data_IF_540146788080
#
_entry.id   IF_540146788080
#
_cell.length_a   1.000
_cell.length_b   1.000
_cell.length_c   1.000
_cell.angle_alpha   90.00
_cell.angle_beta   90.00
_cell.angle_gamma   90.00
#
_symmetry.space_group_name_H-M   'P 1'
#
loop_
_entity.id
_entity.type
_entity.pdbx_description
1 polymer ?
#
# COMPACT_ATOMS: atom_id res chain seq x y z
N UNK A 1 -15.44 -18.41 -15.06
CA UNK A 1 -13.86 -17.34 -14.31
C UNK A 1 -14.01 -16.00 -15.35
N UNK A 2 -13.76 -16.40 -16.42
CA UNK A 2 -13.23 -15.00 -17.46
C UNK A 2 -14.47 -14.15 -16.82
N UNK A 3 -15.49 -14.32 -16.96
CA UNK A 3 -16.49 -13.27 -16.83
C UNK A 3 -16.66 -12.52 -15.39
N UNK A 4 -16.15 -12.82 -14.49
CA UNK A 4 -15.97 -12.13 -13.54
C UNK A 4 -15.38 -10.79 -13.12
N UNK A 5 -14.16 -11.15 -13.90
CA UNK A 5 -12.66 -9.92 -14.16
C UNK A 5 -13.26 -8.71 -15.07
N UNK A 6 -14.31 -9.22 -16.01
CA UNK A 6 -14.69 -8.56 -17.17
C UNK A 6 -15.73 -7.03 -16.62
N UNK A 7 -16.46 -7.30 -15.66
CA UNK A 7 -17.34 -7.17 -14.88
C UNK A 7 -16.79 -6.16 -13.86
N UNK A 8 -15.55 -6.43 -13.43
CA UNK A 8 -14.99 -5.80 -11.76
C UNK A 8 -13.95 -4.50 -12.78
N UNK A 9 -13.86 -4.91 -14.01
CA UNK A 9 -13.25 -3.49 -14.53
C UNK A 9 -14.23 -2.60 -14.95
N UNK A 10 -15.34 -3.00 -15.64
CA UNK A 10 -16.71 -1.80 -15.49
C UNK A 10 -16.51 -0.88 -14.13
N UNK A 11 -16.57 -1.65 -13.40
CA UNK A 11 -17.11 -1.01 -12.23
C UNK A 11 -16.11 0.61 -11.47
N UNK A 12 -15.06 -0.09 -11.42
CA UNK A 12 -14.14 1.29 -11.12
C UNK A 12 -14.22 2.49 -12.22
N UNK A 13 -14.25 2.18 -13.45
CA UNK A 13 -14.70 3.04 -14.60
C UNK A 13 -15.86 3.39 -14.36
N UNK A 14 -17.10 2.75 -13.90
CA UNK A 14 -18.25 3.22 -13.80
C UNK A 14 -18.24 4.57 -12.61
N UNK A 15 -17.73 4.35 -11.47
CA UNK A 15 -17.31 5.16 -10.31
C UNK A 15 -16.56 6.15 -10.80
N UNK A 16 -15.45 6.05 -12.01
CA UNK A 16 -14.99 7.28 -12.33
C UNK A 16 -15.84 8.43 -13.25
N UNK A 17 -16.60 7.79 -13.78
CA UNK A 17 -17.37 8.38 -14.72
C UNK A 17 -18.94 9.07 -13.61
N UNK A 18 -19.20 8.70 -12.90
CA UNK A 18 -20.50 9.36 -11.52
C UNK A 18 -21.56 8.41 -11.88
N UNK A 19 -21.31 7.11 -12.86
CA UNK A 19 -22.87 6.03 -12.82
C UNK A 19 -22.89 5.48 -11.92
N UNK A 20 -21.85 5.04 -10.58
CA UNK A 20 -22.46 4.57 -9.32
C UNK A 20 -21.35 5.55 -8.46
N UNK A 21 -22.34 4.50 -6.97
CA UNK A 21 -21.19 5.35 -5.90
C UNK A 21 -20.30 4.47 -5.45
N UNK A 22 -18.96 4.66 -4.46
CA UNK A 22 -17.93 3.77 -4.37
C UNK A 22 -18.65 2.70 -2.98
N UNK A 23 -19.47 2.80 -2.78
CA UNK A 23 -20.01 1.27 -1.76
C UNK A 23 -20.37 0.25 -2.63
N UNK A 24 -21.06 1.23 -4.13
CA UNK A 24 -21.31 -0.22 -4.88
C UNK A 24 -20.02 -0.81 -5.55
N UNK A 25 -19.23 -0.45 -5.34
CA UNK A 25 -18.14 -1.45 -6.15
C UNK A 25 -17.06 -1.95 -5.31
N UNK A 26 -17.39 -1.86 -3.98
CA UNK A 26 -17.06 -2.55 -2.75
C UNK A 26 -16.89 -3.76 -2.49
N UNK A 27 -15.89 -4.40 -2.72
CA UNK A 27 -16.02 -6.37 -2.87
C UNK A 27 -15.81 -6.49 -1.38
N UNK A 28 -16.34 -7.85 -0.79
CA UNK A 28 -16.36 -8.32 0.19
C UNK A 28 -14.91 -9.29 0.27
N UNK A 29 -14.18 -9.34 0.78
CA UNK A 29 -12.79 -10.18 0.31
C UNK A 29 -12.94 -11.48 1.93
N UNK A 30 -11.90 -11.96 2.00
CA UNK A 30 -11.78 -12.82 3.14
C UNK A 30 -11.26 -12.10 4.33
N UNK A 31 -11.82 -12.69 5.76
CA UNK A 31 -11.64 -12.21 6.88
C UNK A 31 -11.93 -11.09 7.04
N UNK A 32 -13.48 -10.53 6.26
CA UNK A 32 -13.78 -9.38 6.37
C UNK A 32 -13.19 -7.62 5.63
N UNK A 33 -11.97 -8.15 5.26
CA UNK A 33 -11.25 -7.36 4.61
C UNK A 33 -12.17 -6.28 3.45
N UNK A 34 -12.47 -4.56 3.51
CA UNK A 34 -13.32 -4.38 2.14
C UNK A 34 -12.02 -4.29 1.06
N UNK A 35 -12.65 -4.96 -0.10
CA UNK A 35 -11.65 -4.72 -1.42
C UNK A 35 -12.81 -3.88 -2.35
N UNK A 36 -11.35 -2.75 -2.50
CA UNK A 36 -12.06 -1.62 -3.75
C UNK A 36 -10.91 -1.82 -5.49
N UNK A 37 -11.65 -2.90 -6.36
CA UNK A 37 -11.35 -3.55 -7.15
C UNK A 37 -10.84 -2.01 -8.27
N UNK A 38 -9.53 -2.18 -8.51
CA UNK A 38 -8.44 -1.57 -9.63
C UNK A 38 -9.20 -2.35 -11.01
N UNK A 39 -9.29 -1.44 -12.15
CA UNK A 39 -9.55 -2.16 -13.31
C UNK A 39 -8.18 -2.80 -13.62
N UNK A 40 -8.59 -4.14 -14.17
CA UNK A 40 -7.41 -4.93 -14.57
C UNK A 40 -7.07 -4.34 -15.80
N UNK A 41 -5.73 -3.66 -16.76
CA UNK A 41 -5.73 -3.74 -17.76
C UNK A 41 -6.06 -2.86 -19.04
N UNK A 42 -6.05 -1.33 -18.35
CA UNK A 42 -6.46 -0.55 -18.95
C UNK A 42 -5.65 0.80 -18.81
N UNK A 43 -5.13 1.19 -19.75
CA UNK A 43 -4.79 2.85 -19.70
C UNK A 43 -5.15 4.07 -18.63
N UNK A 44 -6.56 3.32 -18.08
CA UNK A 44 -6.85 4.48 -17.87
C UNK A 44 -6.76 4.79 -16.05
N UNK A 45 -5.89 4.18 -15.65
CA UNK A 45 -5.58 4.41 -14.42
C UNK A 45 -4.15 5.19 -14.12
N UNK A 46 -3.51 4.73 -15.67
CA UNK A 46 -2.18 5.63 -15.77
C UNK A 46 -2.39 7.32 -16.02
N UNK A 47 -3.40 7.55 -16.07
CA UNK A 47 -4.35 8.81 -16.54
C UNK A 47 -5.51 9.49 -16.01
N UNK A 48 -5.50 9.66 -14.85
CA UNK A 48 -6.66 9.95 -13.88
C UNK A 48 -5.70 11.71 -13.73
N UNK A 49 -7.17 12.56 -14.37
CA UNK A 49 -7.49 13.35 -14.50
C UNK A 49 -7.21 13.97 -12.69
N UNK A 50 -6.73 15.23 -12.32
CA UNK A 50 -6.46 15.73 -11.34
C UNK A 50 -8.31 15.98 -10.41
N UNK A 51 -8.91 16.03 -11.37
CA UNK A 51 -10.66 16.01 -11.03
C UNK A 51 -11.04 14.28 -10.50
N UNK A 52 -10.89 13.75 -11.05
CA UNK A 52 -10.73 12.38 -10.94
C UNK A 52 -10.19 11.72 -9.26
N UNK A 53 -8.93 12.15 -9.84
CA UNK A 53 -7.93 11.64 -7.82
C UNK A 53 -8.59 12.14 -7.19
N UNK A 54 -9.37 13.64 -7.25
CA UNK A 54 -9.71 14.03 -6.21
C UNK A 54 -11.19 13.74 -5.48
N UNK A 55 -11.89 13.22 -6.87
CA UNK A 55 -13.13 12.38 -6.35
C UNK A 55 -12.99 10.96 -5.58
N UNK A 56 -12.20 10.67 -6.41
CA UNK A 56 -11.63 8.98 -5.94
C UNK A 56 -11.38 9.68 -3.83
N UNK A 57 -10.54 10.35 -3.70
CA UNK A 57 -9.87 11.17 -1.89
C UNK A 57 -11.54 11.53 -1.35
N UNK A 58 -12.27 12.05 -2.03
CA UNK A 58 -13.56 12.54 -1.58
C UNK A 58 -14.65 11.06 -1.19
N UNK A 59 -14.40 10.28 -2.31
CA UNK A 59 -15.78 9.12 -1.69
C UNK A 59 -14.59 8.41 -0.93
N UNK A 60 -13.74 8.53 -0.61
CA UNK A 60 -13.05 7.08 0.57
C UNK A 60 -13.44 8.13 1.85
N UNK A 61 -13.69 9.54 1.80
CA UNK A 61 -14.08 10.07 3.00
C UNK A 61 -15.15 9.56 3.59
N UNK A 62 -16.34 9.49 2.60
CA UNK A 62 -17.60 9.32 2.60
C UNK A 62 -17.78 8.07 3.18
N UNK A 63 -16.98 6.82 3.07
CA UNK A 63 -17.29 5.73 3.24
C UNK A 63 -17.31 5.61 4.64
N UNK A 64 -18.13 4.72 5.57
CA UNK A 64 -18.58 4.61 6.73
C UNK A 64 -17.69 4.73 7.81
N UNK A 65 -17.96 4.56 8.69
CA UNK A 65 -17.24 5.19 9.74
C UNK A 65 -16.53 3.89 10.62
N UNK A 66 -16.49 3.20 10.19
CA UNK A 66 -15.72 1.72 10.73
C UNK A 66 -14.53 1.04 9.95
N UNK A 67 -13.91 2.03 9.07
CA UNK A 67 -12.46 1.81 8.48
C UNK A 67 -11.58 2.37 9.18
N UNK A 68 -10.72 1.87 10.20
CA UNK A 68 -9.27 1.60 10.54
C UNK A 68 -7.93 2.01 9.66
N UNK A 69 -7.64 1.12 8.69
CA UNK A 69 -6.58 0.70 8.22
C UNK A 69 -7.38 1.11 6.10
N UNK A 70 -6.40 1.86 5.58
CA UNK A 70 -6.50 1.51 4.09
C UNK A 70 -5.70 1.27 3.47
N UNK A 71 -5.33 0.05 3.11
CA UNK A 71 -4.31 0.14 2.36
C UNK A 71 -4.54 0.43 0.38
N UNK A 72 -3.19 0.94 -0.22
CA UNK A 72 -3.31 1.31 -0.85
C UNK A 72 -2.34 0.50 -1.87
N UNK A 73 -2.66 -0.16 -3.16
CA UNK A 73 -2.03 -0.95 -3.85
C UNK A 73 -1.46 -0.21 -4.98
N UNK A 74 -0.09 0.32 -5.04
CA UNK A 74 -0.13 0.93 -6.54
C UNK A 74 0.90 0.17 -7.05
N UNK A 75 0.60 0.21 -8.56
CA UNK A 75 1.37 0.28 -9.86
C UNK A 75 2.58 0.28 -9.46
N UNK A 76 3.64 -0.27 -10.00
CA UNK A 76 5.12 -0.27 -10.18
C UNK A 76 5.38 1.40 -11.05
N UNK A 77 6.73 1.57 -10.24
CA UNK A 77 7.20 2.78 -11.62
C UNK A 77 7.06 4.22 -10.97
N UNK A 78 7.09 5.22 -11.70
CA UNK A 78 7.02 6.41 -11.11
C UNK A 78 6.28 7.33 -11.87
N UNK A 79 4.85 6.77 -12.39
CA UNK A 79 3.81 7.48 -12.93
C UNK A 79 2.93 8.29 -11.81
N UNK A 80 2.75 9.83 -12.74
CA UNK A 80 2.20 10.51 -11.96
C UNK A 80 0.68 10.16 -10.85
N UNK A 81 0.12 9.12 -11.57
CA UNK A 81 -0.74 8.35 -10.27
C UNK A 81 -0.50 7.63 -9.41
N UNK A 82 0.40 7.18 -9.75
CA UNK A 82 1.28 6.65 -8.44
C UNK A 82 2.23 7.18 -7.42
N UNK A 83 2.48 8.22 -7.93
CA UNK A 83 2.76 9.83 -7.05
C UNK A 83 1.95 9.89 -6.25
N UNK A 84 1.14 10.63 -7.14
CA UNK A 84 -0.16 11.11 -6.34
C UNK A 84 -0.89 10.44 -5.44
N UNK A 85 -1.06 9.04 -5.47
CA UNK A 85 -1.50 8.15 -4.56
C UNK A 85 -0.77 7.88 -3.23
N UNK A 86 0.60 7.97 -3.42
CA UNK A 86 1.75 8.06 -2.33
C UNK A 86 1.82 9.12 -1.74
N UNK A 87 1.18 10.02 -1.82
CA UNK A 87 1.07 11.41 -1.38
C UNK A 87 0.14 11.49 -0.33
N UNK A 88 -1.11 11.05 -1.34
CA UNK A 88 -2.29 11.05 -0.37
C UNK A 88 -2.38 10.08 0.70
N UNK A 89 -1.37 9.41 0.98
CA UNK A 89 -1.04 8.26 1.93
C UNK A 89 -0.09 9.00 3.41
N UNK A 90 -0.93 8.51 4.38
CA UNK A 90 0.08 9.32 5.64
C UNK A 90 1.57 8.53 5.63
N UNK A 91 1.86 6.86 5.48
CA UNK A 91 2.45 6.22 5.52
C UNK A 91 3.12 5.38 4.45
N UNK A 92 4.33 5.48 3.99
CA UNK A 92 4.63 4.56 3.22
C UNK A 92 5.35 3.74 2.48
N UNK A 93 5.23 2.17 2.48
CA UNK A 93 6.10 1.45 2.82
C UNK A 93 6.71 0.76 1.49
N UNK A 94 7.90 1.42 1.05
CA UNK A 94 8.60 0.56 -0.03
C UNK A 94 8.90 -0.81 -0.35
N UNK A 95 8.77 -1.32 -1.01
CA UNK A 95 8.48 -2.79 -0.77
C UNK A 95 9.86 -3.10 -1.85
N UNK A 96 11.19 -3.85 -1.67
CA UNK A 96 12.32 -3.70 -2.38
C UNK A 96 13.48 -5.44 -2.09
N UNK A 97 13.32 -5.78 -3.22
CA UNK A 97 14.06 -7.16 -3.53
C UNK A 97 16.09 -7.04 -4.18
N UNK A 98 16.49 -7.94 -3.35
CA UNK A 98 18.02 -7.59 -3.36
C UNK A 98 18.17 -7.81 -5.31
N UNK A 99 18.04 -6.93 -5.93
CA UNK A 99 17.46 -7.15 -7.26
C UNK A 99 18.10 -5.65 -7.57
N UNK A 100 19.45 -5.42 -8.70
CA UNK A 100 19.50 -3.93 -8.93
C UNK A 100 18.45 -2.82 -9.40
N UNK A 101 17.66 -3.50 -10.12
CA UNK A 101 16.33 -3.33 -10.72
C UNK A 101 15.55 -2.52 -9.93
N UNK A 102 15.36 -3.52 -8.72
CA UNK A 102 14.50 -3.21 -7.64
C UNK A 102 14.75 -1.71 -6.71
N UNK A 103 16.01 -1.89 -6.56
CA UNK A 103 16.77 -1.27 -5.90
C UNK A 103 17.24 0.25 -6.48
N UNK A 104 17.14 0.30 -7.66
CA UNK A 104 17.43 1.32 -8.74
C UNK A 104 15.78 2.30 -8.52
N UNK A 105 14.97 1.29 -8.82
CA UNK A 105 13.52 2.23 -8.81
C UNK A 105 13.26 2.79 -7.72
N UNK A 106 13.24 1.70 -6.16
CA UNK A 106 12.89 2.35 -5.04
C UNK A 106 13.60 3.38 -4.61
N UNK A 107 15.05 3.90 -5.23
CA UNK A 107 16.23 5.38 -4.65
C UNK A 107 15.24 6.24 -5.63
N UNK A 108 15.03 6.12 -6.95
CA UNK A 108 14.41 6.77 -7.77
C UNK A 108 13.34 7.87 -7.70
N UNK A 109 12.00 6.82 -7.13
CA UNK A 109 10.91 7.09 -6.26
C UNK A 109 11.21 7.74 -4.99
N UNK A 110 11.74 7.45 -4.26
CA UNK A 110 12.67 8.38 -2.97
C UNK A 110 12.91 9.36 -3.30
N UNK A 111 13.86 9.31 -4.44
CA UNK A 111 14.36 10.90 -4.52
C UNK A 111 13.24 11.96 -5.59
N UNK A 112 12.47 11.26 -6.22
CA UNK A 112 11.52 12.29 -6.55
C UNK A 112 10.24 12.93 -5.65
N UNK A 113 10.03 11.83 -4.66
CA UNK A 113 9.47 12.19 -4.17
C UNK A 113 9.57 13.34 -2.68
N UNK A 114 11.33 13.25 -2.16
CA UNK A 114 12.36 14.22 -1.52
C UNK A 114 11.77 15.37 -2.28
N UNK A 115 12.81 15.21 -3.53
CA UNK A 115 13.03 16.64 -4.34
C UNK A 115 11.71 17.05 -4.56
N UNK A 116 10.58 16.46 -5.18
CA UNK A 116 9.45 17.52 -6.06
C UNK A 116 8.26 17.32 -5.03
N UNK A 117 8.53 16.59 -4.28
CA UNK A 117 7.32 16.66 -3.22
C UNK A 117 7.52 17.02 -1.12
N UNK A 118 8.82 17.29 -1.14
CA UNK A 118 8.88 17.51 -0.27
C UNK A 118 8.93 16.18 1.61
N UNK A 119 8.67 14.64 0.34
CA UNK A 119 8.40 13.87 1.21
C UNK A 119 9.87 13.18 1.93
N UNK A 120 10.08 13.01 3.12
CA UNK A 120 11.18 12.95 3.96
C UNK A 120 11.31 11.70 4.54
N UNK A 121 10.13 10.79 4.63
CA UNK A 121 10.13 9.16 5.67
C UNK A 121 9.38 8.34 4.28
N UNK A 122 10.67 7.44 5.00
CA UNK A 122 10.41 6.55 4.26
C UNK A 122 10.27 4.79 4.78
N UNK A 123 9.45 4.06 4.56
CA UNK A 123 9.36 2.81 5.19
C UNK A 123 9.60 1.71 4.55
N UNK A 124 10.71 0.82 4.73
CA UNK A 124 11.52 -0.08 3.86
C UNK A 124 11.00 -1.10 4.50
N UNK A 125 10.63 -2.15 3.28
CA UNK A 125 10.28 -3.80 3.37
C UNK A 125 10.42 -4.40 2.44
N UNK A 126 12.29 -5.35 3.14
CA UNK A 126 12.90 -6.07 2.22
C UNK A 126 12.02 -7.30 1.62
N UNK A 127 11.88 -7.65 0.54
CA UNK A 127 11.06 -8.86 -0.11
C UNK A 127 12.25 -10.06 -0.47
N UNK A 128 11.25 -11.69 -0.47
CA UNK A 128 12.29 -12.60 -0.59
C UNK A 128 13.44 -12.89 -0.49
N UNK A 129 13.87 -12.47 0.52
CA UNK A 129 15.00 -12.84 1.32
C UNK A 129 15.39 -14.28 1.30
N UNK A 130 16.55 -14.86 1.42
CA UNK A 130 16.87 -16.26 1.06
C UNK A 130 17.42 -16.38 2.68
N UNK A 131 18.29 -15.78 3.33
CA UNK A 131 18.36 -15.67 4.48
C UNK A 131 18.25 -14.57 5.31
N UNK A 132 18.44 -14.53 6.74
CA UNK A 132 17.65 -13.05 7.93
C UNK A 132 18.48 -12.09 7.66
N UNK A 133 19.84 -12.41 7.37
CA UNK A 133 20.34 -11.45 7.02
C UNK A 133 20.50 -10.25 5.84
N UNK A 134 19.97 -10.90 4.68
CA UNK A 134 19.94 -10.46 3.57
C UNK A 134 19.22 -9.15 3.27
N UNK A 135 17.88 -8.99 4.72
CA UNK A 135 17.27 -8.00 4.83
C UNK A 135 17.95 -6.65 5.33
N UNK A 136 18.50 -6.94 6.53
CA UNK A 136 19.62 -5.57 7.07
C UNK A 136 20.46 -5.05 6.38
N UNK A 137 21.14 -6.15 5.31
CA UNK A 137 22.29 -5.75 4.38
C UNK A 137 21.63 -4.95 3.16
N UNK A 138 20.61 -5.14 2.69
CA UNK A 138 19.97 -4.52 1.72
C UNK A 138 19.54 -3.33 1.87
N UNK A 139 18.87 -2.86 3.05
CA UNK A 139 18.74 -1.76 3.90
C UNK A 139 19.84 -0.94 4.15
N UNK A 140 20.86 -1.47 4.69
CA UNK A 140 22.03 -0.72 4.52
C UNK A 140 22.44 -0.77 3.50
N UNK A 141 22.55 -0.75 2.69
CA UNK A 141 23.21 -0.29 1.49
C UNK A 141 22.27 0.42 0.80
N UNK A 142 20.78 0.63 0.92
CA UNK A 142 19.93 1.21 0.25
C UNK A 142 20.30 2.73 1.04
N UNK A 143 20.30 2.82 2.39
CA UNK A 143 20.59 4.36 3.40
C UNK A 143 21.79 4.73 3.20
N UNK A 144 22.63 4.10 2.87
CA UNK A 144 23.82 4.25 2.52
C UNK A 144 24.32 5.54 1.37
N UNK A 145 23.89 4.81 0.34
CA UNK A 145 23.01 5.96 -0.76
C UNK A 145 22.21 6.86 -1.09
N UNK A 146 21.05 7.03 -0.33
CA UNK A 146 20.11 7.78 0.01
C UNK A 146 20.85 8.92 1.02
N UNK A 147 21.40 8.38 2.34
CA UNK A 147 22.28 9.62 2.68
C UNK A 147 23.22 10.41 2.15
N UNK A 148 23.91 9.42 1.09
CA UNK A 148 24.89 10.42 -0.09
C UNK A 148 24.10 11.65 -0.82
N UNK A 149 22.74 11.41 -1.37
CA UNK A 149 22.48 12.13 -2.04
C UNK A 149 21.06 12.87 -1.54
N UNK A 150 20.22 12.54 -0.52
CA UNK A 150 19.05 12.82 -0.17
C UNK A 150 18.69 12.81 1.35
N UNK A 151 18.66 13.94 1.88
CA UNK A 151 18.01 14.34 3.12
C UNK A 151 16.54 13.51 3.64
N UNK A 152 16.52 12.75 3.96
CA UNK A 152 15.45 11.41 3.76
C UNK A 152 15.68 10.33 4.96
N UNK A 153 14.81 10.18 5.78
CA UNK A 153 14.74 9.09 6.59
C UNK A 153 14.27 8.43 6.29
N UNK A 154 14.92 6.92 6.09
CA UNK A 154 14.20 5.32 5.92
C UNK A 154 14.50 4.59 7.39
N UNK A 155 13.13 4.14 7.61
CA UNK A 155 13.27 3.30 8.64
C UNK A 155 12.93 1.64 8.01
N UNK A 156 13.67 0.86 8.62
CA UNK A 156 13.62 -0.76 8.22
C UNK A 156 12.45 -1.34 9.14
N UNK A 157 11.72 -2.03 8.36
CA UNK A 157 10.51 -2.73 8.62
C UNK A 157 10.56 -4.20 8.82
N UNK A 158 10.90 -4.73 8.44
CA UNK A 158 11.42 -6.04 8.38
C UNK A 158 12.01 -6.87 6.99
N UNK A 159 11.93 -8.12 6.88
CA UNK A 159 11.90 -8.79 5.69
C UNK A 159 10.84 -10.06 5.33
N UNK A 160 10.23 -10.14 4.24
CA UNK A 160 9.57 -11.26 4.34
C UNK A 160 10.64 -12.55 3.46
N UNK A 161 10.79 -13.63 4.28
CA UNK A 161 11.63 -14.94 3.10
C UNK A 161 10.70 -15.14 2.23
N UNK A 162 11.83 -15.64 0.98
CA UNK A 162 11.32 -16.20 -0.09
C UNK A 162 10.59 -17.66 0.36
N UNK A 163 9.77 -18.22 -0.08
CA UNK A 163 8.98 -19.11 0.34
C UNK A 163 8.07 -19.93 -0.79
N UNK A 164 8.15 -21.12 -0.92
CA UNK A 164 7.26 -21.85 -2.47
C UNK A 164 5.74 -21.77 -2.00
N UNK A 165 5.48 -21.77 -0.04
CA UNK A 165 4.07 -21.59 -0.08
C UNK A 165 3.41 -20.72 -0.83
N UNK A 166 3.94 -19.31 -1.14
CA UNK A 166 3.77 -18.16 -1.62
C UNK A 166 3.43 -18.62 -3.33
N UNK A 167 4.36 -19.22 -3.91
CA UNK A 167 4.45 -19.60 -5.17
C UNK A 167 2.75 -20.63 -5.56
N UNK A 168 2.74 -21.06 -4.34
CA UNK A 168 1.74 -22.48 -4.36
C UNK A 168 0.02 -21.44 -4.13
N UNK A 169 0.01 -20.55 -3.09
CA UNK A 169 -0.85 -19.89 -2.95
C UNK A 169 -1.65 -19.17 -4.11
N UNK A 170 -0.07 -18.56 -5.02
CA UNK A 170 -1.01 -17.63 -6.35
C UNK A 170 -1.14 -18.72 -7.21
N UNK A 171 -1.07 -19.56 -7.22
CA UNK A 171 -1.60 -20.57 -8.57
C UNK A 171 -3.05 -21.07 -8.06
N UNK A 172 -3.33 -21.49 -6.71
CA UNK A 172 -4.68 -21.80 -6.58
C UNK A 172 -5.43 -20.38 -6.49
N UNK A 173 -4.76 -18.93 -6.10
CA UNK A 173 -5.76 -17.98 -6.16
C UNK A 173 -6.51 -17.97 -4.94
N UNK A 174 -5.54 -18.05 -3.45
CA UNK A 174 -5.55 -17.98 -1.68
C UNK A 174 -4.78 -16.46 -1.93
N UNK A 175 -4.88 -15.89 -0.70
CA UNK A 175 -3.71 -15.41 -0.09
C UNK A 175 -2.82 -16.69 0.48
N UNK A 176 -1.61 -16.41 1.00
CA UNK A 176 -0.44 -17.00 1.27
C UNK A 176 -1.28 -17.74 2.63
N UNK A 177 -1.39 -16.21 3.48
CA UNK A 177 -1.68 -16.57 4.98
C UNK A 177 -2.84 -17.01 5.22
N UNK A 178 -3.68 -16.94 4.19
CA UNK A 178 -4.82 -18.07 4.58
C UNK A 178 -5.10 -19.58 4.04
N UNK A 179 -4.15 -19.99 2.64
CA UNK A 179 -3.97 -21.01 2.36
C UNK A 179 -2.48 -22.02 3.26
N UNK A 180 -1.86 -21.34 3.25
CA UNK A 180 -0.61 -21.40 4.41
C UNK A 180 -0.15 -20.77 5.73
N UNK A 181 -0.99 -20.71 6.64
CA UNK A 181 -0.90 -19.50 7.77
C UNK A 181 0.22 -19.67 8.56
N UNK A 182 1.18 -20.79 8.88
CA UNK A 182 2.38 -21.80 9.13
C UNK A 182 3.71 -21.59 8.22
N UNK A 183 3.28 -21.26 7.20
CA UNK A 183 4.52 -20.86 5.92
C UNK A 183 5.27 -19.98 6.99
N UNK A 184 6.51 -19.41 6.25
CA UNK A 184 7.56 -19.04 7.12
C UNK A 184 7.16 -17.43 6.70
N UNK A 185 6.54 -17.32 5.39
CA UNK A 185 6.36 -15.76 4.67
C UNK A 185 5.25 -15.09 5.18
N UNK A 186 3.99 -16.39 5.63
CA UNK A 186 3.00 -15.83 6.62
C UNK A 186 3.25 -15.90 7.91
N UNK A 187 4.30 -16.10 8.35
CA UNK A 187 4.57 -15.67 9.68
C UNK A 187 5.33 -14.45 9.97
N UNK A 188 6.21 -14.33 8.77
CA UNK A 188 6.45 -12.66 8.72
C UNK A 188 5.28 -11.72 8.25
N UNK A 189 4.18 -12.05 7.83
CA UNK A 189 3.59 -11.18 7.56
C UNK A 189 2.73 -10.78 8.67
N UNK A 190 2.32 -11.80 9.80
CA UNK A 190 1.72 -11.72 10.27
C UNK A 190 2.34 -10.39 11.63
N UNK A 191 4.23 -10.96 11.85
CA UNK A 191 5.03 -9.90 12.27
C UNK A 191 5.05 -8.56 11.93
N UNK A 192 5.14 -8.45 10.86
CA UNK A 192 4.43 -7.10 9.89
C UNK A 192 3.55 -6.46 10.10
N UNK A 193 2.11 -6.85 10.66
CA UNK A 193 0.78 -6.53 10.54
C UNK A 193 1.06 -6.02 12.07
N UNK A 194 1.71 -6.70 13.17
CA UNK A 194 1.60 -6.60 14.41
C UNK A 194 2.74 -5.21 14.78
N UNK A 195 3.59 -4.95 13.78
CA UNK A 195 4.74 -3.82 13.50
C UNK A 195 3.47 -2.80 13.31
N UNK A 196 2.67 -2.89 12.27
CA UNK A 196 2.12 -1.46 11.29
C UNK A 196 1.42 -0.98 12.54
N UNK A 197 0.81 -2.12 13.28
CA UNK A 197 -0.67 -1.47 14.23
C UNK A 197 0.10 -0.59 15.75
N UNK A 198 1.46 -0.93 15.65
CA UNK A 198 1.89 0.01 16.58
C UNK A 198 2.40 1.15 16.01
N UNK A 199 2.17 1.63 15.16
CA UNK A 199 2.62 3.18 14.17
C UNK A 199 1.92 4.02 15.04
N UNK A 200 2.92 4.90 14.97
CA UNK A 200 1.98 5.97 16.37
C UNK A 200 0.89 6.42 15.21
N UNK A 201 -0.16 7.08 15.15
CA UNK A 201 -1.44 7.56 14.56
C UNK A 201 -1.36 8.66 14.63
N UNK A 202 -1.16 9.50 13.44
CA UNK A 202 -1.12 10.57 13.05
C UNK A 202 -2.04 11.81 13.67
N UNK A 203 -1.57 13.02 14.24
CA UNK A 203 -2.74 13.28 14.97
C UNK A 203 -3.15 14.65 14.57
N UNK A 204 -2.83 15.07 13.14
CA UNK A 204 -3.11 16.56 12.78
C UNK A 204 -2.77 15.94 11.26
N UNK A 205 -3.75 16.34 9.94
CA UNK A 205 -4.04 16.71 8.52
C UNK A 205 -2.91 17.83 8.23
N UNK A 206 -2.36 17.37 6.75
CA UNK A 206 -0.78 17.80 6.25
C UNK A 206 -1.19 18.63 5.60
N UNK A 207 -2.19 19.37 4.98
CA UNK A 207 -3.15 20.58 4.10
C UNK A 207 -3.19 20.32 2.86
N UNK A 208 -2.66 18.90 2.95
CA UNK A 208 -2.93 18.44 1.22
C UNK A 208 -4.12 17.43 1.20
N UNK A 209 -4.66 17.32 -0.09
CA UNK A 209 -5.91 16.10 -0.29
C UNK A 209 -5.17 15.05 0.24
N UNK A 210 -5.66 14.59 1.20
CA UNK A 210 -5.28 13.06 2.32
C UNK A 210 -6.46 12.50 2.14
N UNK A 211 -6.67 10.99 2.42
CA UNK A 211 -7.52 9.97 2.39
C UNK A 211 -7.57 10.18 4.04
N UNK A 212 -8.87 10.17 4.63
CA UNK A 212 -9.36 10.32 5.90
C UNK A 212 -8.67 12.01 6.60
N UNK A 213 -8.25 12.72 5.86
CA UNK A 213 -8.19 14.11 6.47
C UNK A 213 -9.50 14.55 6.80
N UNK A 214 -10.35 14.74 6.36
CA UNK A 214 -11.20 15.36 7.49
C UNK A 214 -12.01 14.92 8.98
N UNK A 215 -11.12 13.24 9.21
CA UNK A 215 -12.02 12.62 10.22
C UNK A 215 -10.41 13.06 11.51
N UNK A 216 -9.60 13.45 11.31
CA UNK A 216 -8.68 14.24 11.94
C UNK A 216 -9.21 15.49 12.89
N UNK A 217 -9.50 16.20 12.04
CA UNK A 217 -10.35 17.67 11.94
C UNK A 217 -11.32 17.09 13.18
N UNK A 218 -12.34 16.29 13.06
CA UNK A 218 -13.04 15.78 14.11
C UNK A 218 -13.17 15.01 15.05
N UNK A 219 -12.48 14.11 15.07
CA UNK A 219 -12.55 12.82 16.33
C UNK A 219 -10.78 12.70 16.51
N UNK A 220 -10.48 12.81 18.34
CA UNK A 220 -9.40 12.00 18.88
C UNK A 220 -9.48 10.52 18.28
N UNK A 221 -8.77 10.45 17.47
CA UNK A 221 -8.92 8.74 17.04
C UNK A 221 -8.48 7.88 18.17
N UNK A 222 -9.72 7.24 18.68
CA UNK A 222 -9.61 5.87 19.63
C UNK A 222 -9.02 4.73 19.14
N UNK A 223 -8.06 4.55 19.85
CA UNK A 223 -7.58 2.75 19.44
C UNK A 223 -8.52 1.82 20.13
N UNK A 224 -9.09 0.85 18.82
CA UNK A 224 -10.02 0.30 19.36
C UNK A 224 -8.74 -1.47 19.59
N UNK A 225 -8.93 -2.16 20.38
CA UNK A 225 -7.75 -3.16 20.10
C UNK A 225 -8.62 -4.45 19.12
N UNK A 226 -7.79 -3.84 17.92
CA UNK A 226 -8.06 -5.21 17.08
C UNK A 226 -8.20 -6.62 17.55
N UNK A 227 -9.05 -7.29 18.14
CA UNK A 227 -8.80 -8.46 18.05
C UNK A 227 -8.44 -9.30 17.02
N UNK A 228 -7.26 -9.95 17.03
CA UNK A 228 -6.89 -10.51 15.38
C UNK A 228 -7.12 -12.30 16.56
N UNK A 229 -8.04 -13.23 15.95
CA UNK A 229 -8.99 -14.43 15.53
C UNK A 229 -8.06 -15.10 14.33
N UNK A 230 -7.36 -15.76 14.68
CA UNK A 230 -7.09 -16.71 13.82
C UNK A 230 -7.85 -17.17 12.74
#
# INVERSE_FOLDING_TARGET
>A
MRGYFTRVGSLFQSFLKGRCELRDIVLQGPRGISIVPATSGGQSMSHLTPAQYAGIIQAFNEIDKKLDILIIDTSSGIGSSVINFIRASREVLMVVCDEPASVTTTYMLIKILSQSYGMNRFRILVNMTQTPQEGPDLFARLLRVTNLFLDVSLQYVGSIPHDECMRKAVKIQRAVYDAFPRSKCSLAFKALAQKIDSWPLPENPRGQLEFFGERLLTTPMRRVPVNIVT
#
